data_IF_730972546145
#
_entry.id   IF_730972546145
#
_cell.length_a   1.000
_cell.length_b   1.000
_cell.length_c   1.000
_cell.angle_alpha   90.00
_cell.angle_beta   90.00
_cell.angle_gamma   90.00
#
_symmetry.space_group_name_H-M   'P 1'
#
loop_
_entity.id
_entity.type
_entity.pdbx_description
1 polymer ?
#
# COMPACT_ATOMS: atom_id res chain seq x y z
N UNK A 1 -44.22 49.43 -54.63
CA UNK A 1 -43.25 49.62 -55.41
C UNK A 1 -41.64 49.25 -55.12
N UNK A 2 -42.15 49.43 -53.31
CA UNK A 2 -40.89 49.19 -52.61
C UNK A 2 -40.38 47.67 -52.32
N UNK A 3 -41.34 46.69 -53.02
CA UNK A 3 -40.52 45.35 -53.24
C UNK A 3 -40.11 44.79 -54.14
N UNK A 4 -39.77 45.59 -55.03
CA UNK A 4 -38.80 45.39 -56.40
C UNK A 4 -37.70 45.84 -56.40
N UNK A 5 -37.37 47.10 -55.46
CA UNK A 5 -35.77 47.53 -54.92
C UNK A 5 -35.23 46.87 -53.95
N UNK A 6 -36.29 46.04 -52.65
CA UNK A 6 -35.69 45.16 -51.54
C UNK A 6 -34.86 44.34 -52.44
N UNK A 7 -35.70 43.16 -53.64
CA UNK A 7 -35.30 42.41 -53.85
C UNK A 7 -33.81 42.89 -54.86
N UNK A 8 -33.47 43.53 -55.37
CA UNK A 8 -32.37 44.16 -56.36
C UNK A 8 -31.46 44.51 -55.31
N UNK A 9 -31.85 45.55 -53.99
CA UNK A 9 -30.44 46.25 -52.90
C UNK A 9 -30.23 43.96 -52.38
N UNK A 10 -30.76 43.67 -52.53
CA UNK A 10 -30.91 41.94 -51.29
C UNK A 10 -30.15 41.36 -52.32
N UNK A 11 -30.49 41.32 -53.51
CA UNK A 11 -29.48 40.40 -54.74
C UNK A 11 -27.86 41.64 -55.10
N UNK A 12 -27.70 42.73 -54.79
CA UNK A 12 -26.63 43.34 -55.01
C UNK A 12 -25.57 43.16 -54.04
N UNK A 13 -26.47 42.90 -52.42
CA UNK A 13 -25.41 42.29 -51.45
C UNK A 13 -24.83 40.90 -51.46
N UNK A 14 -26.06 40.15 -52.16
CA UNK A 14 -25.40 38.98 -52.13
C UNK A 14 -24.60 38.99 -53.58
N UNK A 15 -24.68 39.34 -54.63
CA UNK A 15 -23.49 39.63 -55.57
C UNK A 15 -22.52 40.13 -54.59
N UNK A 16 -22.64 41.33 -54.12
CA UNK A 16 -21.43 41.92 -53.22
C UNK A 16 -20.55 40.87 -52.29
N UNK A 17 -21.04 40.13 -52.15
CA UNK A 17 -20.44 38.69 -50.64
C UNK A 17 -20.13 38.04 -51.70
N UNK A 18 -20.78 37.70 -52.72
CA UNK A 18 -19.77 36.48 -53.42
C UNK A 18 -18.72 37.24 -54.57
N UNK A 19 -18.93 38.24 -54.35
CA UNK A 19 -17.53 39.32 -55.01
C UNK A 19 -16.14 40.11 -53.94
N UNK A 20 -16.94 39.71 -52.71
CA UNK A 20 -16.25 40.35 -51.89
C UNK A 20 -14.89 39.30 -50.98
N UNK A 21 -15.01 37.87 -51.74
CA UNK A 21 -14.14 36.88 -51.64
C UNK A 21 -12.73 36.84 -52.41
N UNK A 22 -12.78 38.31 -53.11
CA UNK A 22 -11.57 38.65 -53.93
C UNK A 22 -10.99 39.43 -53.32
N UNK A 23 -10.78 39.50 -51.85
CA UNK A 23 -9.42 39.90 -51.32
C UNK A 23 -8.16 39.10 -51.98
N UNK A 24 -7.51 39.59 -52.72
CA UNK A 24 -6.23 39.24 -53.59
C UNK A 24 -5.94 38.13 -53.42
N UNK A 25 -5.93 36.81 -54.69
CA UNK A 25 -6.13 35.71 -54.39
C UNK A 25 -4.59 35.34 -54.57
N UNK A 26 -3.53 36.20 -54.37
CA UNK A 26 -2.45 35.87 -53.77
C UNK A 26 -2.20 35.84 -52.16
N UNK A 27 -3.42 36.30 -51.64
CA UNK A 27 -3.39 36.23 -50.12
C UNK A 27 -4.24 35.12 -49.48
N UNK A 28 -4.79 34.48 -50.44
CA UNK A 28 -5.50 33.15 -50.32
C UNK A 28 -4.91 32.09 -50.60
N UNK A 29 -4.08 32.14 -51.87
CA UNK A 29 -2.80 31.28 -51.64
C UNK A 29 -1.86 31.15 -50.59
N UNK A 30 -1.79 32.67 -50.29
CA UNK A 30 -0.25 32.38 -49.03
C UNK A 30 -0.98 31.58 -48.14
N UNK A 31 -2.07 32.03 -47.84
CA UNK A 31 -2.61 31.00 -46.58
C UNK A 31 -3.10 29.71 -46.43
N UNK A 32 -3.64 29.50 -47.89
CA UNK A 32 -3.10 28.26 -48.22
C UNK A 32 -2.04 27.29 -48.35
N UNK A 33 -1.07 27.74 -48.58
CA UNK A 33 0.04 27.03 -48.64
C UNK A 33 0.81 27.25 -47.43
N UNK A 34 0.45 27.92 -46.40
CA UNK A 34 0.77 28.11 -45.29
C UNK A 34 0.70 27.21 -44.60
N UNK A 35 -1.16 26.57 -44.44
CA UNK A 35 -1.94 25.57 -44.06
C UNK A 35 -1.39 24.61 -44.45
N UNK A 36 -1.15 24.14 -45.72
CA UNK A 36 -0.71 22.98 -46.59
C UNK A 36 0.86 22.88 -45.94
N UNK A 37 1.66 23.37 -45.92
CA UNK A 37 3.10 23.56 -44.96
C UNK A 37 2.82 23.32 -43.28
N UNK A 38 2.20 23.34 -42.54
CA UNK A 38 1.58 23.60 -41.24
C UNK A 38 1.68 21.48 -41.44
N UNK A 39 0.49 21.52 -41.93
CA UNK A 39 -0.14 20.50 -42.63
C UNK A 39 0.99 19.02 -42.64
N UNK A 40 1.57 19.63 -44.00
CA UNK A 40 2.62 18.37 -44.07
C UNK A 40 3.72 18.31 -43.10
N UNK A 41 4.09 19.41 -42.41
CA UNK A 41 4.93 19.38 -40.84
C UNK A 41 4.65 18.26 -40.12
N UNK A 42 3.22 18.42 -39.56
CA UNK A 42 2.65 17.72 -38.83
C UNK A 42 2.39 16.33 -39.18
N UNK A 43 2.38 16.04 -40.28
CA UNK A 43 2.24 14.84 -41.44
C UNK A 43 3.43 14.43 -41.33
N UNK A 44 4.24 14.96 -41.66
CA UNK A 44 6.42 14.32 -41.42
C UNK A 44 6.40 14.15 -39.68
N UNK A 45 6.00 14.81 -38.93
CA UNK A 45 6.54 14.24 -37.50
C UNK A 45 5.29 12.90 -37.19
N UNK A 46 4.17 12.57 -37.82
CA UNK A 46 3.47 11.70 -37.75
C UNK A 46 3.89 10.28 -37.99
N UNK A 47 4.91 10.88 -39.37
CA UNK A 47 5.60 9.41 -39.97
C UNK A 47 6.03 9.12 -38.98
N UNK A 48 6.21 7.49 -38.53
CA UNK A 48 7.27 6.77 -38.23
C UNK A 48 8.95 6.91 -38.20
N UNK A 49 9.54 7.79 -37.39
CA UNK A 49 10.40 7.99 -37.48
C UNK A 49 11.28 9.09 -36.43
N UNK A 50 11.55 10.06 -37.22
CA UNK A 50 12.07 11.26 -37.02
C UNK A 50 10.87 11.83 -35.12
N UNK A 51 9.37 11.92 -35.57
CA UNK A 51 8.83 12.45 -34.39
C UNK A 51 8.68 11.35 -33.33
N UNK A 52 8.76 10.17 -33.46
CA UNK A 52 9.32 9.05 -32.67
C UNK A 52 10.05 8.88 -31.61
N UNK A 53 10.86 9.16 -32.44
CA UNK A 53 12.54 9.44 -31.65
C UNK A 53 12.36 10.58 -30.92
N UNK A 54 12.16 12.04 -31.38
CA UNK A 54 11.78 12.85 -30.61
C UNK A 54 10.99 12.64 -29.13
N UNK A 55 9.57 12.04 -29.45
CA UNK A 55 9.13 11.90 -28.29
C UNK A 55 9.32 10.96 -26.79
N UNK A 56 10.32 9.79 -27.98
CA UNK A 56 11.04 9.09 -26.70
C UNK A 56 12.07 9.02 -26.57
N UNK A 57 12.70 10.42 -26.73
CA UNK A 57 13.75 11.26 -25.61
C UNK A 57 13.14 12.20 -24.66
N UNK A 58 12.08 12.83 -24.99
CA UNK A 58 11.55 13.61 -24.20
C UNK A 58 10.92 12.63 -22.87
N UNK A 59 10.64 11.19 -23.30
CA UNK A 59 9.25 10.66 -22.56
C UNK A 59 10.88 10.21 -21.79
N UNK A 60 11.86 8.91 -22.19
CA UNK A 60 13.01 8.70 -21.41
C UNK A 60 13.28 9.85 -20.64
N UNK A 61 14.19 10.52 -20.86
CA UNK A 61 14.34 11.64 -19.82
C UNK A 61 13.18 11.99 -18.39
N UNK A 62 12.11 12.05 -19.40
CA UNK A 62 11.05 12.25 -17.56
C UNK A 62 11.00 11.00 -17.10
N UNK A 63 11.10 10.30 -17.37
CA UNK A 63 11.34 8.75 -16.47
C UNK A 63 12.49 8.49 -15.96
N UNK A 64 13.64 9.10 -16.27
CA UNK A 64 14.71 8.98 -16.06
C UNK A 64 15.14 9.96 -14.60
N UNK A 65 14.94 11.29 -14.18
CA UNK A 65 13.95 12.40 -13.47
C UNK A 65 13.05 11.65 -12.41
N UNK A 66 11.99 10.81 -12.56
CA UNK A 66 11.26 10.19 -11.60
C UNK A 66 12.21 8.77 -10.92
N UNK A 67 12.94 8.37 -11.96
CA UNK A 67 13.98 7.31 -11.47
C UNK A 67 15.38 7.62 -10.46
N UNK A 68 15.40 8.88 -10.61
CA UNK A 68 16.31 9.55 -9.75
C UNK A 68 15.91 10.00 -8.58
N UNK A 69 14.47 10.31 -8.37
CA UNK A 69 13.62 10.50 -7.36
C UNK A 69 13.92 8.90 -6.61
N UNK A 70 13.20 7.92 -7.16
CA UNK A 70 13.44 6.84 -6.34
C UNK A 70 15.15 6.39 -5.82
N UNK A 71 15.77 6.39 -6.95
CA UNK A 71 17.28 6.35 -5.96
C UNK A 71 17.58 7.07 -5.18
N UNK A 72 17.15 8.32 -5.02
CA UNK A 72 17.83 9.04 -3.73
C UNK A 72 16.89 8.85 -2.66
N UNK A 73 15.41 8.33 -2.77
CA UNK A 73 14.93 7.35 -1.34
C UNK A 73 15.75 6.39 -1.24
N UNK A 74 15.74 5.51 -2.03
CA UNK A 74 16.63 4.35 -2.02
C UNK A 74 18.07 4.72 -1.16
N UNK A 75 18.74 5.85 -1.17
CA UNK A 75 19.88 5.94 -1.15
C UNK A 75 20.36 6.57 0.46
N UNK A 76 19.12 7.33 1.23
CA UNK A 76 18.40 7.68 1.78
C UNK A 76 17.94 6.96 2.90
N UNK A 77 17.15 6.05 2.32
CA UNK A 77 16.85 4.95 3.21
C UNK A 77 18.11 3.93 3.88
N UNK A 78 19.03 3.42 2.76
CA UNK A 78 20.25 2.69 3.25
C UNK A 78 21.13 3.25 4.15
N UNK A 79 21.50 4.68 4.28
CA UNK A 79 22.32 5.55 4.93
C UNK A 79 21.84 5.68 6.06
N UNK A 80 20.37 5.99 6.54
CA UNK A 80 19.34 5.64 7.72
C UNK A 80 19.61 3.97 8.33
N UNK A 81 19.73 3.16 7.40
CA UNK A 81 19.88 2.32 8.36
C UNK A 81 21.22 1.66 8.80
N UNK A 82 22.40 2.40 8.02
CA UNK A 82 23.72 2.09 7.82
C UNK A 82 24.18 3.26 9.20
N UNK A 83 23.64 4.09 9.66
CA UNK A 83 23.59 4.87 10.74
C UNK A 83 23.14 4.24 12.00
N UNK A 84 22.30 3.59 11.95
CA UNK A 84 21.31 2.84 13.24
C UNK A 84 22.57 1.02 13.35
N UNK A 85 22.96 0.77 12.45
CA UNK A 85 24.11 -0.65 12.43
C UNK A 85 25.17 -0.16 12.79
N UNK A 86 25.87 0.35 12.80
CA UNK A 86 27.11 1.33 13.10
C UNK A 86 27.14 1.88 14.44
N UNK A 87 25.96 2.39 14.76
CA UNK A 87 25.76 2.69 15.97
C UNK A 87 25.65 1.64 16.89
N UNK A 88 25.46 0.73 16.35
CA UNK A 88 25.17 -1.00 17.19
C UNK A 88 26.39 -1.39 16.95
N UNK A 89 27.69 -1.42 16.64
CA UNK A 89 29.10 -1.94 16.41
C UNK A 89 29.12 -3.01 15.66
N UNK A 90 27.73 -2.80 14.36
CA UNK A 90 28.14 -3.38 13.24
C UNK A 90 29.62 -3.30 12.56
N UNK A 91 30.69 -4.29 11.84
CA UNK A 91 31.85 -3.25 11.18
C UNK A 91 31.70 -3.26 10.07
N UNK A 92 30.54 -3.66 9.48
CA UNK A 92 30.56 -3.83 7.61
C UNK A 92 28.87 -3.69 7.86
N UNK A 93 28.72 -2.43 8.32
CA UNK A 93 26.73 -2.33 7.81
C UNK A 93 27.07 -2.04 6.45
N UNK A 94 27.36 -1.92 5.30
CA UNK A 94 26.80 -2.02 3.99
C UNK A 94 26.98 -3.49 3.21
N UNK A 95 27.96 -3.86 3.63
CA UNK A 95 27.46 -5.87 3.13
C UNK A 95 26.39 -6.24 3.71
N UNK A 96 25.89 -5.55 4.62
CA UNK A 96 24.52 -6.14 5.13
C UNK A 96 23.32 -5.87 5.08
N UNK A 97 23.45 -4.70 4.35
CA UNK A 97 22.67 -3.77 3.48
C UNK A 97 22.06 -4.54 2.35
N UNK A 98 23.31 -4.42 1.67
CA UNK A 98 23.02 -5.11 0.21
C UNK A 98 22.89 -6.49 0.33
N UNK A 99 23.11 -6.85 1.11
CA UNK A 99 22.58 -8.70 1.39
C UNK A 99 20.98 -8.80 1.31
N UNK A 100 20.56 -8.12 2.63
CA UNK A 100 19.05 -7.73 2.60
C UNK A 100 18.41 -6.91 1.51
N UNK A 101 18.90 -6.33 0.51
CA UNK A 101 18.37 -5.67 -0.10
C UNK A 101 18.28 -6.46 -1.75
N UNK A 102 18.49 -7.20 -1.65
CA UNK A 102 18.63 -8.49 -2.65
C UNK A 102 18.33 -9.49 -2.24
N UNK A 103 17.26 -9.86 -1.00
CA UNK A 103 16.36 -11.24 -0.86
C UNK A 103 15.27 -10.59 -1.50
N UNK A 104 14.81 -12.27 -2.33
CA UNK A 104 13.70 -12.14 -2.66
C UNK A 104 12.83 -13.25 -2.35
N UNK A 105 11.57 -13.79 -2.49
CA UNK A 105 10.79 -14.74 -2.37
C UNK A 105 10.04 -15.15 -3.77
N UNK A 106 9.96 -16.39 -3.83
CA UNK A 106 9.36 -17.18 -5.62
C UNK A 106 8.06 -17.29 -4.81
N UNK A 107 6.68 -17.19 -5.66
CA UNK A 107 5.77 -17.62 -5.47
C UNK A 107 5.45 -19.48 -5.49
N UNK A 108 5.07 -20.39 -4.66
CA UNK A 108 4.93 -21.70 -4.80
C UNK A 108 4.12 -21.52 -6.10
N UNK A 109 4.06 -22.72 -6.45
CA UNK A 109 3.57 -23.07 -8.11
C UNK A 109 2.57 -23.41 -7.43
N UNK A 110 1.67 -22.57 -8.79
CA UNK A 110 0.21 -22.73 -9.00
C UNK A 110 -0.56 -23.62 -9.57
N UNK A 111 0.19 -24.34 -10.51
CA UNK A 111 -0.62 -25.76 -11.00
C UNK A 111 -1.32 -26.36 -9.99
N UNK A 112 -0.86 -26.95 -8.78
CA UNK A 112 -1.55 -28.13 -7.91
C UNK A 112 -2.05 -27.46 -6.77
N UNK A 113 -3.02 -26.85 -6.67
CA UNK A 113 -3.83 -25.75 -6.19
C UNK A 113 -4.18 -26.57 -4.57
N UNK A 114 -3.88 -27.78 -4.19
CA UNK A 114 -3.66 -28.38 -2.91
C UNK A 114 -2.83 -27.74 -2.73
N UNK A 115 -2.81 -27.08 -0.89
CA UNK A 115 -2.64 -26.36 0.03
C UNK A 115 -1.35 -24.95 -0.69
N UNK A 116 -1.86 -24.98 -1.57
CA UNK A 116 -0.12 -23.86 -1.97
C UNK A 116 -0.38 -22.36 -0.87
N UNK A 117 -1.44 -22.08 0.25
CA UNK A 117 -1.60 -21.45 1.29
C UNK A 117 -0.62 -21.54 2.41
N UNK A 118 -0.20 -23.54 2.98
CA UNK A 118 0.59 -23.85 3.21
C UNK A 118 1.83 -23.83 3.18
N UNK A 119 1.91 -23.83 1.53
CA UNK A 119 3.58 -24.01 1.09
C UNK A 119 3.52 -22.05 1.18
N UNK A 120 3.22 -21.40 0.54
CA UNK A 120 3.24 -19.94 0.51
C UNK A 120 3.52 -19.19 1.97
N UNK A 121 2.58 -19.74 3.03
CA UNK A 121 3.00 -19.48 4.44
C UNK A 121 4.33 -20.03 4.68
N UNK A 122 5.11 -21.22 4.31
CA UNK A 122 6.61 -21.63 4.65
C UNK A 122 7.63 -20.27 4.07
N UNK A 123 7.22 -19.91 2.84
CA UNK A 123 8.11 -19.00 2.05
C UNK A 123 7.76 -18.17 2.56
N UNK A 124 6.82 -17.51 2.63
CA UNK A 124 6.94 -15.82 3.91
C UNK A 124 7.75 -15.75 4.55
N UNK A 125 7.32 -17.12 5.51
CA UNK A 125 8.06 -16.98 7.24
C UNK A 125 9.58 -17.43 7.09
N UNK A 126 9.93 -18.20 5.85
CA UNK A 126 11.46 -18.61 5.48
C UNK A 126 12.10 -17.03 5.27
N UNK A 127 11.58 -16.62 4.82
CA UNK A 127 11.82 -15.07 4.35
C UNK A 127 12.17 -14.08 5.27
N UNK A 128 10.92 -13.82 6.36
CA UNK A 128 11.00 -13.21 7.67
C UNK A 128 12.15 -13.90 8.36
N UNK A 129 12.87 -15.33 8.73
CA UNK A 129 13.31 -16.10 9.40
C UNK A 129 15.06 -15.51 9.06
N UNK A 130 15.19 -15.76 7.57
CA UNK A 130 16.12 -15.55 6.84
C UNK A 130 16.67 -13.77 7.25
N UNK A 131 15.63 -12.76 7.08
CA UNK A 131 15.81 -11.13 7.78
C UNK A 131 16.35 -11.16 9.02
N UNK A 132 15.40 -12.01 10.30
CA UNK A 132 15.71 -12.20 10.85
C UNK A 132 17.48 -12.51 11.76
N UNK A 133 17.83 -13.35 10.98
CA UNK A 133 19.08 -14.39 11.08
C UNK A 133 19.96 -13.61 10.50
N UNK A 134 19.79 -12.52 9.42
CA UNK A 134 21.05 -11.22 9.11
C UNK A 134 21.23 -10.80 10.10
N UNK A 135 20.14 -9.91 10.91
CA UNK A 135 20.16 -9.10 11.47
C UNK A 135 20.75 -9.58 12.82
N UNK A 136 20.58 -10.82 13.13
CA UNK A 136 21.17 -11.43 14.91
C UNK A 136 22.47 -11.74 14.35
N UNK A 137 22.78 -12.46 13.31
CA UNK A 137 24.14 -12.68 13.45
C UNK A 137 25.28 -11.25 12.55
N UNK A 138 24.71 -10.17 12.42
CA UNK A 138 25.37 -9.13 12.20
C UNK A 138 25.15 -8.02 13.31
N UNK A 139 24.32 -8.60 14.61
CA UNK A 139 24.48 -7.66 15.75
C UNK A 139 23.48 -7.82 16.66
N UNK A 140 24.24 -9.44 17.55
CA UNK A 140 23.70 -10.37 18.42
C UNK A 140 23.07 -9.87 19.87
N UNK A 141 23.59 -8.77 19.83
CA UNK A 141 23.01 -8.15 21.20
C UNK A 141 21.90 -7.25 21.07
N UNK A 142 20.75 -6.85 20.22
CA UNK A 142 20.45 -6.11 20.19
C UNK A 142 19.17 -6.06 20.59
N UNK A 143 18.18 -5.30 21.55
CA UNK A 143 17.21 -5.62 22.15
C UNK A 143 15.73 -5.63 20.75
N UNK A 144 14.50 -6.83 20.95
CA UNK A 144 13.69 -6.75 20.29
C UNK A 144 12.95 -6.14 19.45
N UNK A 145 12.62 -4.76 20.41
CA UNK A 145 12.34 -3.77 19.59
C UNK A 145 12.99 -2.95 18.35
N UNK A 146 14.55 -2.98 19.07
CA UNK A 146 15.10 -2.25 17.71
C UNK A 146 15.34 -3.53 16.87
N UNK A 147 15.46 -4.60 16.77
CA UNK A 147 15.58 -6.00 15.78
C UNK A 147 14.66 -5.47 15.19
N UNK A 148 13.21 -5.34 15.09
CA UNK A 148 12.13 -5.43 14.97
C UNK A 148 11.95 -4.34 13.78
N UNK A 149 12.86 -3.10 14.52
CA UNK A 149 12.84 -1.74 13.31
C UNK A 149 13.87 -2.18 12.46
N UNK A 150 14.66 -2.70 12.90
CA UNK A 150 15.82 -3.34 11.41
C UNK A 150 15.44 -3.99 10.55
N UNK A 151 14.34 -4.96 11.03
CA UNK A 151 13.71 -6.37 10.33
C UNK A 151 12.91 -5.45 9.23
N UNK A 152 11.88 -4.43 9.70
CA UNK A 152 11.01 -3.61 9.07
C UNK A 152 11.96 -2.85 8.05
N UNK A 153 12.58 -2.53 8.55
CA UNK A 153 13.62 -1.19 7.74
C UNK A 153 14.35 -1.89 6.51
N UNK A 154 14.61 -3.26 6.75
CA UNK A 154 15.44 -3.92 5.88
C UNK A 154 14.13 -4.17 4.67
N UNK A 155 12.87 -4.38 5.06
CA UNK A 155 11.97 -4.79 4.21
C UNK A 155 11.72 -3.45 3.38
N UNK A 156 11.94 -1.96 3.75
CA UNK A 156 11.69 -0.95 3.31
C UNK A 156 12.40 -0.98 2.29
N UNK A 157 14.41 -1.15 2.58
CA UNK A 157 15.31 -0.77 1.73
C UNK A 157 15.01 -1.96 0.62
N UNK A 158 14.86 -3.00 0.63
CA UNK A 158 14.28 -4.22 -0.23
C UNK A 158 13.55 -3.70 -1.18
N UNK A 159 12.44 -3.08 -0.62
CA UNK A 159 11.08 -2.95 -1.52
C UNK A 159 11.54 -1.92 -2.14
N UNK A 160 12.23 -0.19 -1.81
CA UNK A 160 12.93 0.52 -2.98
C UNK A 160 13.90 0.13 -4.02
N UNK A 161 14.36 -0.81 -3.30
CA UNK A 161 15.80 -1.60 -4.19
C UNK A 161 15.16 -2.10 -5.53
N UNK A 162 13.93 -3.11 -5.31
CA UNK A 162 13.20 -3.72 -6.39
C UNK A 162 12.31 -2.99 -7.60
N UNK A 163 11.68 -1.82 -6.45
CA UNK A 163 10.59 -0.98 -7.51
C UNK A 163 12.07 -0.35 -8.67
N UNK A 164 13.06 0.38 -8.21
CA UNK A 164 14.30 1.31 -8.87
C UNK A 164 14.98 -0.25 -9.76
N UNK A 165 15.23 -1.20 -9.47
CA UNK A 165 15.90 -1.91 -10.31
C UNK A 165 14.52 -2.47 -11.60
N UNK A 166 13.46 -2.19 -10.97
CA UNK A 166 12.46 -2.76 -12.29
C UNK A 166 12.09 -1.93 -13.48
N UNK A 167 12.13 -0.53 -12.83
CA UNK A 167 11.89 0.54 -13.81
C UNK A 167 13.07 0.69 -14.27
N UNK A 168 14.10 0.66 -13.95
CA UNK A 168 15.47 0.90 -15.00
C UNK A 168 15.56 -0.03 -15.85
N UNK A 169 15.24 -1.64 -15.69
CA UNK A 169 15.33 -2.77 -16.36
C UNK A 169 14.53 -2.35 -17.67
N UNK A 170 13.25 -1.77 -17.12
CA UNK A 170 12.29 -1.82 -18.31
C UNK A 170 12.82 0.07 -19.54
N UNK A 171 12.86 1.12 -18.77
CA UNK A 171 13.79 1.72 -19.41
C UNK A 171 14.88 1.45 -20.10
N UNK A 172 15.33 0.99 -19.81
CA UNK A 172 16.96 0.20 -20.80
C UNK A 172 16.34 -0.56 -21.62
N UNK A 173 15.88 -1.48 -21.55
CA UNK A 173 15.05 -2.15 -22.39
C UNK A 173 14.19 -1.50 -23.26
N UNK A 174 13.17 -0.86 -23.19
CA UNK A 174 12.47 0.39 -24.05
C UNK A 174 13.79 1.40 -24.97
N UNK A 175 14.68 2.05 -24.41
CA UNK A 175 15.64 2.74 -25.36
C UNK A 175 16.52 1.50 -26.37
N UNK A 176 16.81 0.27 -25.91
CA UNK A 176 17.48 -0.86 -26.49
C UNK A 176 16.63 -1.32 -27.65
N UNK A 177 15.77 -1.80 -27.53
CA UNK A 177 14.43 -1.96 -28.33
C UNK A 177 13.71 -1.17 -29.46
N UNK A 178 13.92 0.40 -29.16
CA UNK A 178 13.39 1.50 -29.65
C UNK A 178 11.78 1.54 -29.55
N UNK A 179 11.09 0.63 -28.68
CA UNK A 179 9.86 0.42 -27.80
C UNK A 179 9.43 1.57 -27.64
N UNK A 180 8.43 2.55 -27.95
CA UNK A 180 7.68 3.50 -27.92
C UNK A 180 6.74 3.18 -26.48
N UNK A 181 5.98 1.91 -26.83
CA UNK A 181 4.89 1.54 -25.86
C UNK A 181 5.45 1.10 -24.63
N UNK A 182 6.14 0.72 -24.45
CA UNK A 182 6.90 0.84 -23.24
C UNK A 182 7.16 1.86 -22.18
N UNK A 183 7.64 2.89 -23.40
CA UNK A 183 7.93 4.37 -22.62
C UNK A 183 6.75 4.61 -21.89
N UNK A 184 5.64 4.64 -22.49
CA UNK A 184 3.97 5.27 -22.62
C UNK A 184 3.86 4.52 -21.20
N UNK A 185 3.66 2.87 -20.89
CA UNK A 185 3.34 2.06 -19.94
C UNK A 185 4.23 2.81 -18.78
N UNK A 186 5.45 3.13 -19.06
CA UNK A 186 6.51 3.39 -17.64
C UNK A 186 6.00 4.56 -17.21
N UNK A 187 5.69 5.51 -18.33
CA UNK A 187 5.21 7.12 -17.92
C UNK A 187 3.81 7.27 -17.30
N UNK A 188 3.26 6.37 -17.21
CA UNK A 188 1.39 5.92 -16.54
C UNK A 188 1.84 5.16 -15.38
N UNK A 189 2.50 4.58 -15.23
CA UNK A 189 3.39 3.89 -13.66
C UNK A 189 4.28 4.34 -12.51
N UNK A 190 4.90 4.73 -13.14
CA UNK A 190 6.11 5.69 -12.72
C UNK A 190 5.66 6.13 -11.69
N UNK A 191 4.97 7.15 -12.11
CA UNK A 191 5.00 8.41 -11.14
C UNK A 191 4.12 7.65 -9.76
N UNK A 192 2.98 6.84 -10.13
CA UNK A 192 2.88 6.09 -8.81
C UNK A 192 3.66 5.59 -7.75
N UNK A 193 4.44 4.85 -8.43
CA UNK A 193 5.66 4.12 -7.91
C UNK A 193 6.21 5.51 -7.39
N UNK A 194 6.57 6.37 -7.49
CA UNK A 194 7.73 7.65 -7.12
C UNK A 194 6.82 8.14 -5.82
N UNK A 195 5.86 8.22 -5.97
CA UNK A 195 4.17 8.53 -4.82
C UNK A 195 4.34 7.23 -3.96
N UNK A 196 4.84 6.02 -4.05
CA UNK A 196 4.76 4.62 -3.06
C UNK A 196 5.94 4.86 -2.75
N UNK A 197 6.99 5.59 -2.99
CA UNK A 197 8.56 5.10 -2.79
C UNK A 197 9.14 6.11 -1.92
N UNK A 198 8.38 7.22 -2.07
CA UNK A 198 8.29 8.66 -1.05
C UNK A 198 7.51 7.84 0.07
N UNK A 199 6.38 7.64 -0.23
CA UNK A 199 5.86 6.96 1.24
C UNK A 199 6.55 6.05 1.77
N UNK A 200 7.19 5.07 1.50
CA UNK A 200 8.34 4.23 2.11
C UNK A 200 9.60 4.73 2.94
N UNK A 201 9.86 5.77 2.17
CA UNK A 201 11.24 6.51 2.11
C UNK A 201 10.68 7.27 3.72
N UNK A 202 9.28 7.97 4.13
CA UNK A 202 8.50 8.37 5.12
C UNK A 202 8.96 7.53 6.35
N UNK A 203 8.10 6.37 5.40
CA UNK A 203 7.84 5.22 6.68
C UNK A 203 9.24 4.17 7.42
N UNK A 204 10.53 4.62 6.65
CA UNK A 204 11.16 4.51 7.50
C UNK A 204 11.86 5.66 8.22
N UNK A 205 11.65 6.12 8.46
CA UNK A 205 11.45 7.57 9.53
C UNK A 205 10.55 7.43 10.77
N UNK A 206 9.54 7.04 10.08
CA UNK A 206 8.43 6.63 11.22
C UNK A 206 9.04 4.82 11.99
N UNK A 207 9.30 3.67 11.49
CA UNK A 207 9.79 2.62 12.44
C UNK A 207 11.11 3.16 13.43
N UNK A 208 11.82 3.61 12.33
CA UNK A 208 13.14 3.80 13.20
C UNK A 208 13.26 4.64 14.53
N UNK A 209 12.10 6.06 14.36
CA UNK A 209 11.89 6.74 15.48
C UNK A 209 10.82 5.83 16.72
N UNK A 210 9.91 4.48 16.34
CA UNK A 210 9.15 3.56 16.61
C UNK A 210 7.74 4.61 17.21
N UNK A 211 7.22 5.30 16.30
CA UNK A 211 5.93 6.06 16.47
C UNK A 211 5.02 5.27 15.53
N UNK A 212 3.79 5.06 16.56
CA UNK A 212 2.90 4.60 15.86
C UNK A 212 1.90 4.75 14.21
N UNK A 213 1.95 3.83 13.64
CA UNK A 213 2.06 4.14 11.64
C UNK A 213 0.29 3.98 11.62
N UNK A 214 -0.50 4.12 10.75
CA UNK A 214 -1.76 4.53 10.43
C UNK A 214 -2.13 2.72 10.72
N UNK A 215 -1.82 1.57 10.43
CA UNK A 215 -1.83 0.00 10.03
C UNK A 215 -1.90 0.22 11.77
N UNK A 216 -1.30 0.58 12.72
CA UNK A 216 -1.06 0.63 14.25
C UNK A 216 -2.73 0.74 14.75
N UNK A 217 -4.05 1.29 13.77
CA UNK A 217 -5.02 1.25 14.65
C UNK A 217 -6.02 0.02 15.46
N UNK A 218 -5.59 -1.03 14.63
CA UNK A 218 -6.17 -2.48 14.85
C UNK A 218 -5.53 -2.43 16.05
N UNK A 219 -3.81 -2.47 16.07
CA UNK A 219 -3.19 -3.08 17.50
C UNK A 219 -3.42 -2.22 18.38
N UNK A 220 -3.82 -0.77 18.41
CA UNK A 220 -4.32 0.41 19.49
C UNK A 220 -5.56 -0.09 19.86
N UNK A 221 -6.77 -0.47 18.97
CA UNK A 221 -7.97 -0.58 19.85
C UNK A 221 -7.69 -1.55 20.71
N UNK A 222 -7.40 -2.60 20.64
CA UNK A 222 -7.14 -4.40 21.28
C UNK A 222 -6.29 -4.26 22.66
N UNK A 223 -4.85 -3.23 22.29
CA UNK A 223 -4.20 -2.67 23.72
C UNK A 223 -5.18 -1.86 24.24
N UNK A 224 -6.06 -0.77 23.56
CA UNK A 224 -6.93 -0.13 25.09
C UNK A 224 -7.61 -1.28 25.83
N UNK A 225 -8.65 -2.49 25.13
CA UNK A 225 -9.04 -3.21 25.55
C UNK A 225 -8.41 -3.92 26.69
N UNK A 226 -7.00 -4.75 26.13
CA UNK A 226 -6.05 -5.52 27.04
C UNK A 226 -5.15 -4.53 28.39
N UNK A 227 -5.38 -3.22 28.34
CA UNK A 227 -5.03 -2.52 29.75
C UNK A 227 -5.70 -3.30 31.32
N UNK A 228 -6.79 -3.20 30.38
CA UNK A 228 -7.68 -3.91 31.63
C UNK A 228 -8.01 -5.34 32.26
N UNK A 229 -7.01 -5.98 31.35
CA UNK A 229 -6.19 -7.71 31.59
C UNK A 229 -5.20 -8.20 32.37
N UNK A 230 -5.93 -8.70 32.81
CA UNK A 230 -4.70 -9.20 34.65
C UNK A 230 -3.96 -10.72 33.91
N UNK A 231 -4.66 -11.28 33.01
CA UNK A 231 -4.18 -12.28 32.32
C UNK A 231 -3.81 -12.05 30.59
N UNK A 232 -2.38 -12.36 30.72
CA UNK A 232 -1.88 -11.98 29.33
C UNK A 232 -0.72 -13.09 28.82
N UNK A 233 -1.09 -13.67 27.79
CA UNK A 233 0.15 -15.13 27.19
C UNK A 233 0.06 -14.30 25.68
N UNK A 234 1.50 -15.57 25.17
CA UNK A 234 1.37 -15.60 24.14
C UNK A 234 0.98 -16.73 23.03
N UNK A 235 -0.05 -16.60 22.30
CA UNK A 235 -1.03 -17.57 21.51
C UNK A 235 0.06 -18.17 20.75
N UNK A 236 1.01 -17.78 19.55
CA UNK A 236 2.20 -17.18 18.73
C UNK A 236 3.00 -16.52 18.87
N UNK A 237 3.88 -17.33 17.51
CA UNK A 237 5.36 -15.81 17.69
C UNK A 237 4.58 -14.43 17.59
N UNK A 238 5.35 -13.50 18.32
CA UNK A 238 5.35 -12.00 17.81
C UNK A 238 3.95 -11.62 17.97
N UNK A 239 3.22 -12.30 18.71
CA UNK A 239 1.36 -12.15 19.37
C UNK A 239 1.11 -12.15 20.68
N UNK A 240 0.55 -11.97 21.74
CA UNK A 240 -0.13 -11.70 22.59
C UNK A 240 -1.53 -11.70 22.47
N UNK A 241 -2.15 -12.23 23.46
CA UNK A 241 -3.62 -12.25 23.77
C UNK A 241 -3.84 -11.96 25.13
N UNK A 242 -5.13 -11.72 25.42
CA UNK A 242 -5.47 -11.14 27.04
C UNK A 242 -6.78 -11.30 27.31
N UNK A 243 -7.90 -11.60 28.55
CA UNK A 243 -8.46 -11.85 28.62
C UNK A 243 -9.16 -10.62 29.46
N UNK A 244 -10.24 -10.22 28.82
CA UNK A 244 -11.22 -9.22 29.43
C UNK A 244 -12.92 -9.48 29.79
N UNK A 245 -13.25 -8.97 30.84
CA UNK A 245 -14.85 -9.12 31.17
C UNK A 245 -15.34 -7.87 30.79
N UNK A 246 -16.64 -7.95 30.13
CA UNK A 246 -17.58 -6.77 29.58
C UNK A 246 -18.29 -7.43 29.39
N UNK A 247 -19.63 -6.71 30.73
CA UNK A 247 -21.23 -6.70 30.63
C UNK A 247 -21.61 -8.02 30.38
N UNK A 248 -21.05 -8.67 31.37
CA UNK A 248 -20.70 -10.49 31.95
C UNK A 248 -20.73 -11.30 30.53
N UNK A 249 -19.74 -10.28 29.57
CA UNK A 249 -19.27 -11.16 28.61
C UNK A 249 -17.90 -11.64 28.42
N UNK A 250 -17.23 -12.96 28.35
CA UNK A 250 -16.05 -13.15 28.37
C UNK A 250 -14.90 -12.75 26.83
N UNK A 251 -14.12 -11.55 26.76
CA UNK A 251 -13.37 -11.07 25.40
C UNK A 251 -12.35 -11.92 25.85
N UNK A 252 -11.74 -12.33 24.80
CA UNK A 252 -10.48 -12.75 24.11
C UNK A 252 -9.80 -12.19 23.47
N UNK A 253 -9.06 -10.78 23.83
CA UNK A 253 -8.04 -9.62 22.76
C UNK A 253 -6.83 -10.39 22.21
N UNK A 254 -6.70 -10.39 21.06
CA UNK A 254 -5.55 -10.37 20.44
C UNK A 254 -5.07 -9.76 19.20
N UNK A 255 -3.66 -9.17 19.69
CA UNK A 255 -3.09 -8.43 18.77
C UNK A 255 -1.73 -8.68 18.21
N UNK A 256 -0.88 -8.57 17.51
CA UNK A 256 0.63 -8.62 17.64
C UNK A 256 1.24 -7.99 19.21
N UNK A 257 2.53 -8.36 18.93
CA UNK A 257 3.63 -7.88 20.69
C UNK A 257 3.74 -6.81 20.54
N UNK A 258 3.73 -5.57 21.20
CA UNK A 258 3.79 -4.43 21.34
C UNK A 258 5.17 -3.93 22.26
N UNK A 259 5.84 -2.97 21.62
CA UNK A 259 6.14 -2.13 20.88
C UNK A 259 6.71 -2.27 19.51
N UNK A 260 6.98 -3.27 18.70
CA UNK A 260 7.58 -3.79 18.28
C UNK A 260 7.14 -3.72 16.76
N UNK A 261 7.87 -3.30 16.08
CA UNK A 261 7.99 -3.08 14.71
C UNK A 261 7.11 -4.38 13.69
N UNK A 262 6.10 -4.91 14.29
CA UNK A 262 5.72 -6.69 13.37
C UNK A 262 3.93 -6.37 13.58
N UNK A 263 3.63 -7.41 12.66
CA UNK A 263 2.44 -7.34 12.79
C UNK A 263 1.74 -9.06 13.19
N UNK A 264 3.04 -9.59 13.66
CA UNK A 264 2.58 -10.71 14.49
C UNK A 264 2.25 -12.02 13.68
N UNK A 265 1.33 -13.24 14.26
CA UNK A 265 1.29 -14.11 13.60
C UNK A 265 -0.47 -14.55 14.06
N UNK A 266 -1.25 -13.38 13.42
CA UNK A 266 -2.84 -13.20 14.54
C UNK A 266 -3.55 -14.33 13.69
N UNK A 267 -3.58 -14.87 12.94
CA UNK A 267 -3.99 -16.07 12.38
C UNK A 267 -3.91 -17.47 13.00
N UNK A 268 -2.36 -17.81 13.02
CA UNK A 268 -1.91 -18.94 14.39
C UNK A 268 -2.79 -18.61 15.48
N UNK A 269 -2.34 -17.28 16.26
CA UNK A 269 -3.28 -17.17 17.53
C UNK A 269 -4.64 -17.22 17.54
N UNK A 270 -5.32 -17.23 16.93
CA UNK A 270 -6.48 -17.12 16.52
C UNK A 270 -7.09 -18.74 16.56
N UNK A 271 -5.93 -19.55 15.66
CA UNK A 271 -6.58 -20.67 15.65
C UNK A 271 -6.06 -21.45 16.90
N UNK A 272 -5.05 -20.92 17.81
CA UNK A 272 -4.51 -21.51 18.87
C UNK A 272 -5.55 -21.03 19.90
N UNK A 273 -6.21 -20.37 20.29
CA UNK A 273 -7.19 -19.70 21.09
C UNK A 273 -8.66 -20.33 20.89
N UNK A 274 -9.21 -20.22 19.95
CA UNK A 274 -10.36 -21.05 19.40
C UNK A 274 -10.42 -22.82 19.89
N UNK A 275 -9.41 -23.43 19.45
CA UNK A 275 -8.99 -24.70 19.47
C UNK A 275 -9.04 -25.15 21.08
N UNK A 276 -8.20 -24.00 22.23
CA UNK A 276 -8.17 -23.88 23.34
C UNK A 276 -9.52 -23.92 24.47
N UNK A 277 -10.55 -23.62 23.93
CA UNK A 277 -11.87 -22.96 24.51
C UNK A 277 -12.37 -24.37 23.32
N UNK A 278 -11.95 -24.94 22.65
CA UNK A 278 -12.47 -26.17 22.19
C UNK A 278 -14.04 -25.51 21.26
N UNK A 279 -13.93 -24.17 20.54
CA UNK A 279 -14.97 -23.93 19.66
C UNK A 279 -15.88 -23.23 20.92
N UNK A 280 -15.94 -23.14 21.51
CA UNK A 280 -16.67 -22.48 22.35
C UNK A 280 -16.69 -20.83 22.30
N UNK A 281 -16.51 -20.06 20.92
CA UNK A 281 -16.74 -18.97 21.01
C UNK A 281 -17.81 -18.59 20.48
N UNK A 282 -18.26 -17.42 20.64
CA UNK A 282 -19.82 -16.96 19.89
C UNK A 282 -19.71 -16.15 18.72
N UNK A 283 -17.86 -15.53 18.43
CA UNK A 283 -17.92 -14.48 17.29
C UNK A 283 -16.83 -14.39 17.41
N UNK A 284 -16.08 -13.86 16.32
CA UNK A 284 -14.79 -13.74 16.32
C UNK A 284 -15.01 -12.09 15.36
N UNK A 285 -14.60 -10.75 15.70
CA UNK A 285 -14.38 -9.39 15.40
C UNK A 285 -12.89 -8.98 15.31
N UNK A 286 -12.68 -8.80 13.79
CA UNK A 286 -11.98 -8.73 13.36
C UNK A 286 -11.57 -6.62 13.14
N UNK A 287 -10.61 -5.84 13.56
CA UNK A 287 -10.50 -5.07 13.61
C UNK A 287 -8.97 -4.28 12.73
N UNK A 288 -9.28 -4.02 11.59
CA UNK A 288 -8.00 -3.71 10.56
C UNK A 288 -8.05 -2.07 10.09
N UNK A 289 -6.96 -1.75 9.30
CA UNK A 289 -6.61 -0.59 8.57
C UNK A 289 -7.08 -0.76 7.28
N UNK A 290 -8.12 -0.41 6.67
CA UNK A 290 -8.52 -0.08 4.98
C UNK A 290 -8.11 0.66 4.27
N UNK A 291 -7.82 0.38 2.80
CA UNK A 291 -7.30 1.34 1.74
C UNK A 291 -8.89 1.73 1.55
N UNK A 292 -8.50 3.10 1.85
CA UNK A 292 -9.87 4.08 1.39
C UNK A 292 -9.70 4.36 -0.59
N UNK A 293 -10.89 4.56 -1.07
CA UNK A 293 -11.43 5.10 -2.33
C UNK A 293 -11.05 6.61 -2.25
N UNK A 294 -10.59 7.33 -3.24
CA UNK A 294 -10.22 8.37 -3.70
C UNK A 294 -11.46 9.75 -3.35
N UNK A 295 -12.84 9.03 -3.31
CA UNK A 295 -13.81 9.80 -2.62
C UNK A 295 -14.22 9.81 -1.10
N UNK A 296 -13.71 8.81 -0.22
CA UNK A 296 -13.64 8.55 1.23
C UNK A 296 -13.01 9.13 1.81
N UNK A 297 -13.62 9.62 2.96
CA UNK A 297 -12.70 10.18 3.93
C UNK A 297 -11.84 9.42 4.99
N UNK A 298 -10.82 9.97 5.00
CA UNK A 298 -9.66 9.26 6.14
C UNK A 298 -9.97 9.18 7.67
N UNK A 299 -9.95 7.85 7.98
CA UNK A 299 -10.90 7.83 9.54
C UNK A 299 -12.39 7.47 9.14
N UNK A 300 -12.55 7.40 8.42
CA UNK A 300 -14.52 6.57 8.28
C UNK A 300 -13.92 5.36 8.87
N UNK A 301 -15.53 5.24 9.34
CA UNK A 301 -15.24 3.21 9.91
C UNK A 301 -16.42 2.42 9.41
N UNK A 302 -16.32 1.36 8.75
CA UNK A 302 -17.41 0.78 7.99
C UNK A 302 -17.29 -0.62 8.85
N UNK A 303 -18.30 -1.38 8.83
CA UNK A 303 -18.81 -2.52 9.58
C UNK A 303 -19.05 -3.76 8.14
N UNK A 304 -18.42 -5.29 8.30
CA UNK A 304 -18.51 -5.95 7.44
C UNK A 304 -18.50 -6.89 8.15
N UNK A 305 -18.54 -8.36 7.25
CA UNK A 305 -18.09 -9.58 7.23
C UNK A 305 -16.93 -10.28 6.89
N UNK A 306 -16.62 -11.54 7.63
CA UNK A 306 -15.40 -12.04 7.35
C UNK A 306 -14.20 -11.41 8.04
N UNK A 307 -13.06 -11.80 7.65
CA UNK A 307 -11.48 -11.29 8.23
C UNK A 307 -11.10 -10.28 7.35
N UNK A 308 -10.80 -8.94 8.07
CA UNK A 308 -10.27 -7.55 7.40
C UNK A 308 -8.93 -8.08 8.42
N UNK A 309 -7.90 -7.92 6.89
CA UNK A 309 -6.21 -8.11 7.37
C UNK A 309 -5.79 -8.02 5.98
N UNK A 310 -5.13 -6.87 5.54
CA UNK A 310 -3.94 -7.01 4.70
C UNK A 310 -2.86 -8.08 4.65
N UNK A 311 -3.10 -9.64 4.27
CA UNK A 311 -2.57 -10.45 4.29
C UNK A 311 -2.21 -11.26 2.95
N UNK A 312 -1.33 -11.78 2.70
CA UNK A 312 -0.92 -12.47 1.07
C UNK A 312 -1.76 -13.37 1.26
N UNK A 313 -2.46 -13.75 2.25
CA UNK A 313 -3.44 -15.39 2.55
C UNK A 313 -3.78 -16.10 3.46
N UNK A 314 -2.25 -16.52 3.97
CA UNK A 314 -2.18 -17.45 5.08
C UNK A 314 -2.74 -17.10 6.41
N UNK A 315 -2.54 -16.38 6.68
CA UNK A 315 -2.59 -15.92 7.75
C UNK A 315 -4.79 -15.70 8.06
N UNK A 316 -5.44 -14.80 7.06
CA UNK A 316 -6.47 -14.42 6.50
C UNK A 316 -7.58 -16.00 6.64
N UNK A 317 -6.84 -17.32 6.04
CA UNK A 317 -6.85 -18.37 5.89
C UNK A 317 -7.37 -19.04 6.46
N UNK A 318 -6.44 -19.68 8.45
CA UNK A 318 -6.18 -20.04 9.29
C UNK A 318 -7.54 -19.41 10.19
N UNK A 319 -7.77 -18.06 10.21
CA UNK A 319 -9.12 -17.75 10.91
C UNK A 319 -9.78 -18.51 10.20
N UNK A 320 -10.23 -18.20 8.73
CA UNK A 320 -11.48 -18.53 7.87
C UNK A 320 -11.79 -20.00 8.09
N UNK A 321 -10.30 -20.83 7.92
CA UNK A 321 -10.15 -22.26 8.40
C UNK A 321 -11.08 -22.54 9.83
N UNK A 322 -10.55 -22.50 11.05
CA UNK A 322 -10.86 -22.57 12.34
C UNK A 322 -12.35 -21.99 12.67
N UNK A 323 -12.71 -21.20 12.03
CA UNK A 323 -14.11 -20.16 11.85
C UNK A 323 -15.34 -20.98 11.20
N UNK A 324 -15.09 -21.68 10.01
CA UNK A 324 -15.44 -22.74 9.33
C UNK A 324 -15.46 -23.97 10.25
N UNK A 325 -14.64 -24.69 10.65
CA UNK A 325 -14.49 -26.06 11.10
C UNK A 325 -15.16 -25.57 12.41
N UNK A 326 -15.64 -24.60 13.34
CA UNK A 326 -16.37 -24.47 14.34
C UNK A 326 -18.03 -23.70 14.33
N UNK A 327 -18.48 -23.73 12.86
CA UNK A 327 -19.07 -22.83 12.82
C UNK A 327 -19.51 -21.07 13.63
N UNK A 328 -18.33 -20.53 13.87
CA UNK A 328 -18.32 -19.48 14.54
C UNK A 328 -18.20 -18.30 13.36
N UNK A 329 -19.34 -17.19 13.39
CA UNK A 329 -19.33 -15.97 12.50
C UNK A 329 -18.58 -15.20 12.62
N UNK A 330 -17.98 -14.69 11.79
CA UNK A 330 -16.51 -13.44 12.09
C UNK A 330 -17.02 -12.31 11.33
N UNK A 331 -17.04 -11.07 12.15
CA UNK A 331 -17.37 -9.48 11.86
C UNK A 331 -16.26 -8.58 11.62
N UNK A 332 -16.45 -7.72 10.48
CA UNK A 332 -15.12 -7.01 10.63
C UNK A 332 -15.52 -5.64 10.68
N UNK A 333 -14.31 -4.74 11.35
CA UNK A 333 -14.73 -3.33 11.53
C UNK A 333 -13.51 -2.61 11.26
N UNK A 334 -13.82 -2.30 9.83
CA UNK A 334 -12.54 -1.20 9.33
C UNK A 334 -12.41 0.09 9.08
N UNK A 335 -11.16 0.53 9.63
CA UNK A 335 -11.15 1.94 9.40
C UNK A 335 -10.60 2.50 7.70
N UNK A 336 -10.83 3.52 7.31
CA UNK A 336 -10.21 3.57 5.89
C UNK A 336 -9.08 4.77 5.84
N UNK A 337 -8.19 4.08 5.60
CA UNK A 337 -7.07 5.38 5.28
C UNK A 337 -6.82 4.82 4.10
N UNK A 338 -5.40 6.16 3.37
CA UNK A 338 -4.74 5.98 1.89
C UNK A 338 -3.48 5.01 2.06
N UNK A 339 -2.86 4.60 1.88
CA UNK A 339 -1.88 3.95 1.32
C UNK A 339 -0.87 4.29 1.44
N UNK A 340 -0.07 5.87 2.03
CA UNK A 340 0.99 6.28 2.16
C UNK A 340 0.49 6.50 4.11
N UNK A 341 -1.04 6.67 4.39
CA UNK A 341 -1.14 6.64 5.81
C UNK A 341 -0.87 5.60 6.91
N UNK A 342 -1.23 4.64 6.06
CA UNK A 342 -1.48 3.28 6.58
C UNK A 342 0.52 3.25 7.33
N UNK A 343 1.34 3.55 6.32
CA UNK A 343 2.73 3.58 6.47
C UNK A 343 3.41 4.34 7.29
N UNK A 344 2.76 5.71 7.18
CA UNK A 344 3.24 6.59 7.92
C UNK A 344 2.83 7.05 9.44
N UNK A 345 3.35 8.14 10.09
CA UNK A 345 2.78 8.76 11.48
C UNK A 345 1.77 8.60 11.09
N UNK A 346 0.70 8.11 12.51
CA UNK A 346 -1.28 8.06 12.59
C UNK A 346 -0.93 9.31 12.51
N UNK A 347 -2.06 9.69 11.26
CA UNK A 347 -2.61 11.42 11.72
C UNK A 347 -3.75 10.87 12.41
N UNK A 348 -4.52 12.03 13.22
CA UNK A 348 -5.00 12.65 13.87
C UNK A 348 -6.48 11.64 13.50
N UNK A 349 -7.36 12.32 12.21
CA UNK A 349 -8.55 11.52 12.01
C UNK A 349 -8.18 9.61 11.89
N UNK A 350 -7.40 9.31 11.83
CA UNK A 350 -7.18 8.02 12.63
C UNK A 350 -7.13 7.68 13.64
N UNK A 351 -6.40 8.29 14.35
CA UNK A 351 -6.63 7.94 15.85
C UNK A 351 -7.93 8.62 16.54
N UNK A 352 -8.32 9.35 15.82
CA UNK A 352 -9.73 9.83 16.76
C UNK A 352 -11.08 8.55 16.04
N UNK A 353 -10.49 8.37 15.34
CA UNK A 353 -11.30 7.20 14.86
C UNK A 353 -11.63 5.42 16.01
N UNK A 354 -10.46 5.42 16.74
CA UNK A 354 -10.45 4.39 17.61
C UNK A 354 -11.68 4.65 18.27
N UNK A 355 -12.24 5.67 18.89
CA UNK A 355 -13.32 6.01 19.55
C UNK A 355 -14.37 5.35 18.95
N UNK A 356 -14.47 5.58 17.65
CA UNK A 356 -16.02 5.23 17.01
C UNK A 356 -15.75 3.90 16.54
N UNK A 357 -14.65 2.92 16.31
CA UNK A 357 -14.38 1.62 16.60
C UNK A 357 -14.69 1.06 17.76
N UNK A 358 -14.54 1.60 18.98
CA UNK A 358 -14.89 0.89 20.44
C UNK A 358 -16.17 1.11 20.17
N UNK A 359 -16.71 2.46 19.95
CA UNK A 359 -18.62 2.18 20.26
C UNK A 359 -19.08 1.14 18.99
N UNK A 360 -18.42 0.97 18.00
CA UNK A 360 -19.18 -0.18 17.07
C UNK A 360 -18.73 -1.70 17.73
N UNK A 361 -17.51 -1.72 18.31
CA UNK A 361 -17.34 -2.67 19.04
C UNK A 361 -18.33 -3.35 19.77
N UNK A 362 -18.45 -2.33 21.04
CA UNK A 362 -19.42 -2.75 21.63
C UNK A 362 -21.04 -2.69 21.61
N UNK A 363 -21.46 -2.31 20.02
CA UNK A 363 -22.75 -2.20 19.74
C UNK A 363 -23.08 -3.64 19.01
N UNK A 364 -21.68 -4.33 18.27
CA UNK A 364 -21.60 -5.47 17.64
C UNK A 364 -21.85 -6.35 19.04
N UNK A 365 -20.95 -6.61 19.95
CA UNK A 365 -20.90 -7.26 21.11
C UNK A 365 -22.17 -7.61 21.85
N UNK A 366 -23.26 -6.70 21.97
CA UNK A 366 -24.49 -5.98 22.60
C UNK A 366 -25.99 -6.46 21.91
N UNK A 367 -25.58 -6.61 20.35
CA UNK A 367 -26.41 -6.86 19.45
C UNK A 367 -26.63 -8.27 18.92
N UNK A 368 -25.45 -8.72 19.19
CA UNK A 368 -25.14 -9.89 18.43
C UNK A 368 -24.50 -11.13 19.35
N UNK A 369 -24.61 -10.85 20.88
CA UNK A 369 -24.44 -11.57 21.81
C UNK A 369 -24.73 -11.71 23.15
N UNK A 370 -25.04 -12.65 24.20
CA UNK A 370 -25.70 -12.69 25.21
C UNK A 370 -25.06 -12.97 26.62
N UNK A 371 -24.95 -12.49 27.71
CA UNK A 371 -24.11 -12.65 28.90
C UNK A 371 -23.76 -14.25 29.31
N UNK A 372 -22.65 -14.47 29.33
CA UNK A 372 -21.77 -15.82 29.01
C UNK A 372 -21.27 -16.30 27.95
N UNK A 373 -21.42 -15.38 27.04
CA UNK A 373 -20.69 -15.76 25.76
C UNK A 373 -19.37 -15.16 25.62
N UNK A 374 -18.43 -15.97 25.02
CA UNK A 374 -17.00 -15.74 24.47
C UNK A 374 -17.37 -14.94 23.48
N UNK A 375 -16.00 -14.05 22.98
CA UNK A 375 -16.25 -13.46 22.24
C UNK A 375 -14.56 -13.24 21.77
N UNK A 376 -13.90 -13.74 20.74
CA UNK A 376 -12.28 -13.58 20.20
C UNK A 376 -12.72 -11.91 19.59
N UNK A 377 -11.31 -10.85 20.11
CA UNK A 377 -11.42 -9.75 19.12
C UNK A 377 -10.17 -9.73 18.91
N UNK A 378 -9.60 -9.26 17.82
CA UNK A 378 -8.25 -9.06 16.92
C UNK A 378 -8.26 -7.76 16.46
N UNK A 379 -7.46 -6.98 16.48
CA UNK A 379 -6.14 -6.47 16.41
C UNK A 379 -5.64 -6.48 15.58
N UNK A 380 -5.56 -6.13 14.35
CA UNK A 380 -5.06 -6.49 12.85
C UNK A 380 -4.25 -5.29 12.62
N UNK A 381 -2.63 -5.05 12.63
CA UNK A 381 -2.13 -4.54 11.80
C UNK A 381 -0.40 -3.80 12.54
N UNK A 382 0.12 -3.53 12.44
CA UNK A 382 1.21 -3.40 12.78
C UNK A 382 1.76 -2.54 14.02
N UNK A 383 2.31 -3.26 15.29
CA UNK A 383 2.50 -2.78 16.41
C UNK A 383 3.13 -1.84 16.78
N UNK A 384 4.03 -0.99 16.06
CA UNK A 384 5.41 -0.14 16.14
C UNK A 384 4.60 0.90 17.15
N UNK A 385 5.51 1.56 18.36
CA UNK A 385 4.84 2.25 19.00
C UNK A 385 3.53 2.15 20.14
N UNK A 386 3.12 0.85 20.13
CA UNK A 386 2.21 0.59 20.74
C UNK A 386 1.82 -0.77 21.65
N UNK A 387 2.16 -0.67 22.97
CA UNK A 387 2.20 -1.52 23.70
C UNK A 387 0.87 -2.37 23.93
N UNK A 388 0.77 -3.74 24.83
CA UNK A 388 -0.19 -3.98 25.44
C UNK A 388 -0.32 -3.90 26.67
#
# INVERSE_FOLDING_TARGET
>A
MEVREDIRYNMSILIALASSSSGSSSYVYLNTLFFVAIFLFYMLLALPGPGTKINMMFLSRGIEAQLSQIETYLKDSKKKMQEVLASKGVQKPDEVIDRVSEIFTIDPVSVEPTDIIGRMRLMLRTTEDKIRDIMELSAPNIDPVTRSKLEVSAEVVNTLNMIHKVIRHYLLSAKKTNSIFILYQLQMVVPQLVKLSEAYSKAMNTFMKGIPVGDSLGPLVAANLLMNSQNKWNPSRDTVAGEVEYEDRKLVVVKAEGPMATVGRPGEAVANVIEEYKGNVKRIITIDAALKLEGEDTGSVAEGTGVAMGDPGPEKIAIERVAVKYGIPIDAIVVKMGMEEAITEMRKPVFDASSKVMDMLRRIIQERTKPGDLVVVVGVGNTSGVAQ
#
